data_IF_134720167814
#
_entry.id   IF_134720167814
#
_cell.length_a   1.000
_cell.length_b   1.000
_cell.length_c   1.000
_cell.angle_alpha   90.00
_cell.angle_beta   90.00
_cell.angle_gamma   90.00
#
_symmetry.space_group_name_H-M   'P 1'
#
loop_
_entity.id
_entity.type
_entity.pdbx_description
1 polymer ?
#
# COMPACT_ATOMS: atom_id res chain seq x y z
N UNK A 1 19.41 16.48 -7.61
CA UNK A 1 19.33 15.76 -6.15
C UNK A 1 18.00 15.00 -6.16
N UNK A 2 17.58 13.11 -6.48
CA UNK A 2 16.31 12.65 -6.02
C UNK A 2 16.79 12.76 -4.49
N UNK A 3 15.27 13.15 -3.49
CA UNK A 3 14.66 12.59 -2.80
C UNK A 3 13.55 11.11 -2.46
N UNK A 4 14.00 10.61 -1.69
CA UNK A 4 12.82 9.20 -1.54
C UNK A 4 12.35 9.67 -0.22
N UNK A 5 10.58 9.73 0.10
CA UNK A 5 10.32 9.77 1.92
C UNK A 5 8.87 9.27 1.63
N UNK A 6 8.10 9.26 2.53
CA UNK A 6 6.93 8.40 3.42
C UNK A 6 6.05 10.05 3.01
N UNK A 7 4.84 9.64 2.38
CA UNK A 7 3.97 10.70 2.28
C UNK A 7 3.33 11.10 3.39
N UNK A 8 3.06 12.23 4.26
CA UNK A 8 2.16 12.58 5.88
C UNK A 8 3.23 12.35 6.76
N UNK A 9 4.55 12.30 6.55
CA UNK A 9 5.44 12.30 7.86
C UNK A 9 6.75 13.36 7.82
N UNK A 10 7.09 14.22 8.31
CA UNK A 10 8.16 15.22 8.58
C UNK A 10 9.24 14.35 7.26
N UNK A 11 9.09 15.09 6.47
CA UNK A 11 10.54 14.21 5.52
C UNK A 11 11.71 13.69 5.90
N UNK A 12 11.73 12.67 6.46
CA UNK A 12 12.50 11.45 6.97
C UNK A 12 13.26 11.62 5.67
N UNK A 13 14.80 12.27 5.30
CA UNK A 13 15.39 11.54 4.24
C UNK A 13 15.95 10.31 4.25
N UNK A 14 15.34 8.95 3.43
CA UNK A 14 15.93 7.83 4.35
C UNK A 14 17.11 7.11 3.42
N UNK A 15 17.31 7.97 2.47
CA UNK A 15 18.73 7.62 1.29
C UNK A 15 18.52 9.22 0.03
N UNK A 16 20.51 9.23 -0.07
CA UNK A 16 20.72 9.85 -0.96
C UNK A 16 20.79 8.61 -2.15
N UNK A 17 19.72 8.68 -3.51
CA UNK A 17 20.35 7.99 -4.42
C UNK A 17 21.36 8.78 -5.54
N UNK A 18 23.00 8.15 -5.13
CA UNK A 18 23.37 8.48 -6.07
C UNK A 18 23.33 8.37 -7.38
N UNK A 19 23.84 8.69 -8.46
CA UNK A 19 23.94 8.46 -9.90
C UNK A 19 25.00 9.10 -10.87
N UNK A 20 24.72 8.42 -12.12
CA UNK A 20 26.02 8.69 -12.68
C UNK A 20 25.37 9.73 -14.02
N UNK A 21 26.02 11.11 -14.44
CA UNK A 21 25.70 11.62 -15.50
C UNK A 21 26.10 10.94 -17.00
N UNK A 22 25.33 10.92 -17.50
CA UNK A 22 25.43 10.14 -19.14
C UNK A 22 25.21 11.10 -20.00
N UNK A 23 24.19 12.21 -20.06
CA UNK A 23 24.91 13.43 -21.30
C UNK A 23 24.22 14.35 -20.39
N UNK A 24 24.28 15.89 -21.12
CA UNK A 24 23.69 16.64 -20.40
C UNK A 24 22.36 16.96 -20.11
N UNK A 25 21.75 15.97 -20.62
CA UNK A 25 20.01 15.56 -20.29
C UNK A 25 19.44 14.31 -19.14
N UNK A 26 20.46 13.65 -19.32
CA UNK A 26 20.38 12.24 -18.84
C UNK A 26 21.04 11.89 -17.50
N UNK A 27 20.49 12.23 -16.25
CA UNK A 27 20.84 10.85 -15.45
C UNK A 27 20.52 9.77 -14.96
N UNK A 28 21.22 8.89 -15.17
CA UNK A 28 21.02 7.62 -14.60
C UNK A 28 20.93 7.29 -13.03
N UNK A 29 20.08 6.92 -12.06
CA UNK A 29 19.39 6.85 -11.02
C UNK A 29 19.67 5.47 -10.74
N UNK A 30 20.72 4.81 -9.37
CA UNK A 30 20.49 3.47 -9.05
C UNK A 30 19.62 3.36 -7.56
N UNK A 31 18.74 2.99 -7.42
CA UNK A 31 18.02 2.88 -5.61
C UNK A 31 18.48 1.75 -5.50
N UNK A 32 19.32 1.42 -4.36
CA UNK A 32 20.32 0.29 -4.24
C UNK A 32 19.30 -0.22 -2.60
N UNK A 33 18.52 0.27 -2.18
CA UNK A 33 17.74 -0.38 -1.57
C UNK A 33 16.41 -0.41 -1.27
N UNK A 34 15.66 -1.09 -1.47
CA UNK A 34 14.31 -1.49 -1.33
C UNK A 34 13.44 -0.83 -0.36
N UNK A 35 13.19 0.39 -0.37
CA UNK A 35 11.91 0.55 0.96
C UNK A 35 11.17 -0.42 0.97
N UNK A 36 10.67 -1.14 2.58
CA UNK A 36 9.50 -2.33 3.06
C UNK A 36 8.69 -1.79 2.77
N UNK A 37 7.70 -0.78 1.64
CA UNK A 37 6.52 -0.14 1.84
C UNK A 37 5.60 -0.52 0.26
N UNK A 38 5.04 -1.43 0.95
CA UNK A 38 3.91 -1.89 -0.51
C UNK A 38 2.76 -0.26 -0.40
N UNK A 39 2.89 0.33 -1.62
CA UNK A 39 1.81 1.13 -1.52
C UNK A 39 2.98 2.46 -2.91
N UNK A 40 2.35 3.88 -2.23
CA UNK A 40 2.94 5.26 -2.81
C UNK A 40 4.40 5.36 -2.65
N UNK A 41 5.10 5.07 -3.62
CA UNK A 41 6.61 5.66 -3.29
C UNK A 41 6.53 7.39 -3.51
N UNK A 42 6.56 7.77 -2.86
CA UNK A 42 7.11 9.32 -3.08
C UNK A 42 8.50 9.32 -3.74
N UNK A 43 8.85 9.59 -4.97
CA UNK A 43 10.63 10.31 -5.51
C UNK A 43 9.75 11.99 -5.77
N UNK A 44 10.82 12.53 -5.66
CA UNK A 44 10.35 14.05 -5.91
C UNK A 44 12.18 14.01 -6.58
N UNK A 45 12.02 14.65 -7.37
CA UNK A 45 13.79 15.45 -8.29
C UNK A 45 14.02 16.63 -7.81
N UNK A 46 14.78 17.22 -7.47
CA UNK A 46 15.11 18.54 -7.73
C UNK A 46 16.41 19.12 -8.60
N UNK A 47 16.06 20.41 -8.57
CA UNK A 47 17.30 21.33 -9.67
C UNK A 47 17.79 22.12 -8.49
N UNK A 48 18.80 22.42 -8.45
CA UNK A 48 19.53 23.46 -7.92
C UNK A 48 19.42 24.75 -9.34
N UNK A 49 19.03 26.34 -8.56
CA UNK A 49 18.64 27.52 -9.02
C UNK A 49 19.95 28.20 -8.90
N UNK A 50 20.31 28.67 -10.17
CA UNK A 50 21.54 29.63 -10.14
C UNK A 50 21.15 30.77 -9.50
N UNK A 51 22.02 31.06 -8.75
CA UNK A 51 21.60 32.59 -7.70
C UNK A 51 21.30 33.61 -8.14
N UNK A 52 23.02 34.06 -9.24
CA UNK A 52 22.37 34.99 -10.23
C UNK A 52 21.43 35.26 -10.97
N UNK A 53 20.79 34.04 -11.33
CA UNK A 53 19.24 34.34 -12.41
C UNK A 53 17.57 34.65 -11.28
N UNK A 54 18.37 34.61 -9.89
CA UNK A 54 17.31 34.91 -8.78
C UNK A 54 17.58 36.75 -8.71
N UNK A 55 18.39 37.03 -8.54
CA UNK A 55 18.92 38.51 -8.57
C UNK A 55 17.98 39.38 -9.34
N UNK A 56 18.28 38.73 -11.23
CA UNK A 56 18.03 39.27 -12.25
C UNK A 56 16.19 39.53 -12.02
N UNK A 57 15.92 38.90 -11.27
CA UNK A 57 14.23 38.48 -11.23
C UNK A 57 13.81 37.77 -12.65
N UNK A 58 14.33 36.81 -13.31
CA UNK A 58 14.53 35.60 -14.12
C UNK A 58 13.48 34.94 -13.48
N UNK A 59 12.47 34.45 -13.83
CA UNK A 59 11.89 33.07 -13.84
C UNK A 59 12.85 31.88 -14.17
N UNK A 60 13.72 30.93 -13.04
CA UNK A 60 14.55 30.00 -13.13
C UNK A 60 13.83 28.27 -14.15
N UNK A 61 12.67 28.47 -13.99
CA UNK A 61 12.12 27.73 -14.80
C UNK A 61 11.33 27.86 -16.35
N UNK A 62 12.23 27.51 -17.22
CA UNK A 62 11.51 27.20 -18.73
C UNK A 62 9.84 26.74 -18.09
N UNK A 63 9.39 27.76 -18.65
CA UNK A 63 7.72 27.15 -19.12
C UNK A 63 7.53 26.53 -20.24
N UNK A 64 8.03 25.58 -20.50
CA UNK A 64 7.54 24.24 -21.37
C UNK A 64 5.96 24.08 -21.43
N UNK A 65 5.61 23.94 -22.29
CA UNK A 65 4.29 23.63 -22.26
C UNK A 65 3.28 22.43 -21.81
N UNK A 66 3.75 21.78 -20.72
CA UNK A 66 3.88 20.65 -20.24
C UNK A 66 3.04 21.08 -19.05
N UNK A 67 1.83 21.03 -19.16
CA UNK A 67 0.42 20.82 -18.60
C UNK A 67 1.02 19.48 -17.52
N UNK A 68 1.42 20.17 -16.01
CA UNK A 68 1.51 19.03 -15.29
C UNK A 68 1.78 20.10 -13.85
N UNK A 69 0.21 19.64 -13.48
CA UNK A 69 -0.08 19.89 -12.19
C UNK A 69 1.60 20.10 -10.85
N UNK A 70 2.16 21.64 -10.80
CA UNK A 70 3.13 21.33 -9.40
C UNK A 70 2.31 20.85 -8.52
N UNK A 71 2.80 19.57 -7.30
CA UNK A 71 2.29 19.58 -6.25
C UNK A 71 2.69 20.26 -5.04
N UNK A 72 1.69 20.46 -4.61
CA UNK A 72 1.60 21.18 -3.77
C UNK A 72 2.94 21.35 -2.83
N UNK A 73 3.72 22.10 -2.46
CA UNK A 73 4.39 21.75 -2.02
C UNK A 73 4.14 21.83 -0.63
N UNK A 74 5.24 20.37 0.93
CA UNK A 74 5.16 20.78 1.59
C UNK A 74 5.89 22.16 2.44
N UNK A 75 5.09 22.22 3.54
CA UNK A 75 5.74 23.68 3.88
C UNK A 75 7.54 23.28 4.91
N UNK A 76 7.57 22.52 5.26
CA UNK A 76 9.15 21.86 5.66
C UNK A 76 9.70 22.00 4.36
N UNK A 77 9.15 21.99 3.46
CA UNK A 77 10.33 21.64 1.93
C UNK A 77 10.32 23.37 1.46
N UNK A 78 9.40 23.82 2.05
CA UNK A 78 9.30 25.41 1.61
C UNK A 78 10.54 25.95 2.31
N UNK A 79 10.55 25.97 3.69
CA UNK A 79 11.42 26.44 4.72
C UNK A 79 12.77 25.73 4.16
N UNK A 80 13.20 24.32 3.83
CA UNK A 80 14.51 24.03 3.27
C UNK A 80 14.78 25.15 1.84
N UNK A 81 14.22 25.95 1.54
CA UNK A 81 14.88 26.75 0.10
C UNK A 81 14.25 26.17 -1.38
N UNK A 82 12.71 25.42 -0.84
CA UNK A 82 11.77 25.10 -2.31
C UNK A 82 11.72 26.51 -3.16
N UNK A 83 11.86 26.70 -4.14
CA UNK A 83 11.87 28.16 -5.26
C UNK A 83 12.69 29.18 -4.43
N UNK A 84 13.78 29.17 -4.10
CA UNK A 84 14.92 29.37 -3.86
C UNK A 84 16.41 29.25 -4.19
N UNK A 85 16.29 27.93 -3.73
CA UNK A 85 17.88 27.12 -3.97
C UNK A 85 17.30 26.13 -5.17
N UNK A 86 16.21 25.73 -4.75
CA UNK A 86 16.38 24.77 -6.07
C UNK A 86 14.67 24.75 -5.98
N UNK A 87 14.44 23.54 -7.20
CA UNK A 87 12.98 23.56 -7.56
C UNK A 87 12.73 22.18 -8.15
N UNK A 88 11.48 22.29 -7.54
CA UNK A 88 10.89 20.23 -7.82
C UNK A 88 10.95 20.09 -9.46
N UNK A 89 11.30 18.97 -9.72
CA UNK A 89 10.81 18.12 -11.15
C UNK A 89 9.80 17.34 -11.07
N UNK A 90 8.46 17.53 -12.16
CA UNK A 90 7.22 16.07 -11.87
C UNK A 90 8.44 15.10 -12.78
N UNK A 91 8.34 13.97 -11.86
CA UNK A 91 8.55 12.79 -12.61
C UNK A 91 7.18 12.15 -13.16
N UNK A 92 7.39 11.37 -14.23
CA UNK A 92 6.49 10.29 -15.29
C UNK A 92 6.73 9.36 -14.96
N UNK A 93 6.26 8.32 -14.93
CA UNK A 93 6.83 6.63 -15.27
C UNK A 93 6.27 6.30 -16.56
N UNK A 94 7.45 5.97 -17.22
CA UNK A 94 6.67 5.31 -18.77
C UNK A 94 7.14 3.68 -18.43
N UNK A 95 6.12 2.98 -18.88
CA UNK A 95 5.92 1.78 -18.76
C UNK A 95 5.62 1.07 -20.22
N UNK A 96 6.45 -0.06 -21.20
CA UNK A 96 6.29 -0.72 -22.27
C UNK A 96 4.71 -1.65 -21.55
N UNK A 97 4.41 -2.11 -22.48
CA UNK A 97 3.05 -3.11 -22.71
C UNK A 97 3.96 -4.31 -21.91
N UNK A 98 4.98 -4.72 -22.46
CA UNK A 98 5.74 -6.19 -22.54
C UNK A 98 6.32 -6.15 -20.82
N UNK A 99 6.71 -4.99 -20.84
CA UNK A 99 7.13 -4.50 -19.16
C UNK A 99 5.77 -4.71 -18.42
N UNK A 100 4.65 -4.17 -18.51
CA UNK A 100 3.69 -4.21 -17.89
C UNK A 100 3.10 -5.58 -17.68
N UNK A 101 3.20 -6.28 -18.78
CA UNK A 101 2.47 -7.65 -18.76
C UNK A 101 3.60 -8.53 -17.86
N UNK A 102 4.90 -8.57 -18.39
CA UNK A 102 6.10 -9.48 -17.49
C UNK A 102 5.71 -9.43 -16.30
N UNK A 103 5.27 -7.67 -15.82
CA UNK A 103 5.68 -7.19 -14.41
C UNK A 103 4.40 -8.10 -13.57
N UNK A 104 3.07 -8.21 -14.21
CA UNK A 104 2.12 -8.63 -13.97
C UNK A 104 2.10 -10.16 -14.20
N UNK A 105 3.24 -10.65 -14.35
CA UNK A 105 3.11 -12.56 -14.44
C UNK A 105 3.60 -12.54 -13.47
N UNK A 106 4.66 -11.89 -12.61
CA UNK A 106 5.20 -12.30 -11.16
C UNK A 106 4.89 -12.55 -10.14
N UNK A 107 3.41 -11.61 -9.84
CA UNK A 107 2.70 -12.34 -9.11
C UNK A 107 1.41 -12.75 -9.26
N UNK A 108 1.57 -13.43 -10.17
CA UNK A 108 0.52 -14.79 -10.68
C UNK A 108 0.85 -15.73 -9.48
N UNK A 109 -0.34 -16.19 -8.65
CA UNK A 109 -0.49 -17.60 -8.16
C UNK A 109 -0.44 -18.73 -8.78
N UNK A 110 -0.06 -19.55 -9.23
CA UNK A 110 0.15 -20.84 -9.71
C UNK A 110 -1.43 -21.26 -10.08
N UNK A 111 -1.94 -21.81 -11.23
CA UNK A 111 -3.28 -21.78 -11.34
C UNK A 111 -3.46 -23.50 -10.61
N UNK A 112 -2.02 -24.04 -10.53
CA UNK A 112 -2.21 -25.11 -10.15
C UNK A 112 -2.41 -24.89 -8.01
N UNK A 113 -2.08 -23.77 -7.67
CA UNK A 113 -2.99 -23.78 -6.27
C UNK A 113 -4.44 -23.67 -6.15
N UNK A 114 -5.28 -23.60 -6.77
CA UNK A 114 -6.65 -23.62 -7.06
C UNK A 114 -6.84 -24.62 -7.69
N UNK A 115 -6.10 -25.64 -8.08
CA UNK A 115 -6.60 -27.79 -8.52
C UNK A 115 -5.88 -28.35 -6.90
N UNK A 116 -5.26 -27.62 -6.10
CA UNK A 116 -4.65 -28.71 -4.96
C UNK A 116 -5.54 -28.57 -4.02
N UNK A 117 -6.15 -29.97 -3.40
CA UNK A 117 -7.02 -29.98 -2.41
C UNK A 117 -5.82 -30.13 -1.34
N UNK A 118 -6.15 -29.19 0.28
CA UNK A 118 -5.47 -29.45 0.95
C UNK A 118 -5.96 -30.12 2.05
N UNK A 119 -4.78 -31.18 2.73
CA UNK A 119 -5.47 -32.09 3.12
C UNK A 119 -6.83 -32.28 4.22
N UNK A 120 -7.40 -33.09 4.11
CA UNK A 120 -8.89 -33.25 4.75
C UNK A 120 -8.80 -32.82 6.37
N UNK A 121 -7.81 -34.17 6.49
CA UNK A 121 -7.27 -33.88 8.12
C UNK A 121 -7.14 -32.70 8.70
N UNK A 122 -6.32 -31.84 7.91
CA UNK A 122 -5.80 -30.35 8.85
C UNK A 122 -7.19 -29.60 8.29
N UNK A 123 -7.23 -29.58 7.51
CA UNK A 123 -9.07 -28.60 6.76
C UNK A 123 -9.67 -28.71 8.22
N UNK A 124 -10.15 -29.83 8.67
CA UNK A 124 -11.13 -30.08 9.54
C UNK A 124 -10.83 -29.69 11.05
N UNK A 125 -10.05 -29.78 11.33
CA UNK A 125 -8.98 -29.28 12.57
C UNK A 125 -9.31 -27.99 12.27
N UNK A 126 -8.76 -26.79 11.32
CA UNK A 126 -9.09 -25.65 11.32
C UNK A 126 -10.06 -25.09 11.38
N UNK A 127 -11.02 -25.34 10.62
CA UNK A 127 -12.77 -25.26 10.81
C UNK A 127 -13.29 -25.36 12.29
N UNK A 128 -12.74 -27.05 12.72
CA UNK A 128 -13.35 -26.89 14.13
C UNK A 128 -12.73 -26.24 15.51
N UNK A 129 -11.32 -25.52 14.91
CA UNK A 129 -10.29 -24.38 15.57
C UNK A 129 -11.39 -23.12 15.09
N UNK A 130 -11.35 -22.73 14.39
CA UNK A 130 -12.06 -21.91 13.61
C UNK A 130 -13.45 -22.00 14.31
N UNK A 131 -14.62 -22.19 14.59
CA UNK A 131 -15.87 -22.60 15.07
C UNK A 131 -16.07 -22.23 16.42
N UNK A 132 -14.65 -23.09 17.11
CA UNK A 132 -14.56 -22.83 18.51
C UNK A 132 -14.37 -21.27 19.00
N UNK A 133 -13.70 -20.73 18.34
CA UNK A 133 -13.02 -19.37 18.51
C UNK A 133 -14.46 -18.24 18.22
N UNK A 134 -14.92 -18.86 17.32
CA UNK A 134 -16.65 -18.19 17.08
C UNK A 134 -17.32 -18.27 18.28
N UNK A 135 -17.67 -19.26 18.57
CA UNK A 135 -18.71 -19.33 19.50
C UNK A 135 -18.19 -18.52 20.71
N UNK A 136 -16.94 -18.71 21.16
CA UNK A 136 -16.85 -17.39 22.33
C UNK A 136 -16.95 -16.25 21.69
N UNK A 137 -16.65 -15.58 20.58
CA UNK A 137 -16.64 -14.34 20.15
C UNK A 137 -18.66 -13.93 20.17
N UNK A 138 -19.11 -14.92 19.54
CA UNK A 138 -20.61 -15.02 19.41
C UNK A 138 -21.48 -14.87 21.23
N UNK A 139 -20.54 -15.41 22.11
CA UNK A 139 -20.87 -15.09 23.49
C UNK A 139 -20.42 -13.45 23.89
N UNK A 140 -19.66 -13.49 24.07
CA UNK A 140 -18.94 -11.97 23.59
C UNK A 140 -20.03 -10.66 22.95
N UNK A 141 -20.48 -11.04 21.47
CA UNK A 141 -21.29 -10.16 21.12
C UNK A 141 -22.70 -10.28 21.89
N UNK A 142 -22.95 -11.29 22.29
CA UNK A 142 -24.55 -11.15 23.12
C UNK A 142 -24.18 -10.41 24.29
N UNK A 143 -23.14 -10.55 25.05
CA UNK A 143 -22.71 -9.58 26.06
C UNK A 143 -22.81 -7.94 25.63
N UNK A 144 -21.75 -8.09 24.94
CA UNK A 144 -21.85 -6.60 24.00
C UNK A 144 -22.92 -5.86 23.80
N UNK A 145 -23.97 -6.40 23.51
CA UNK A 145 -25.27 -6.07 22.97
C UNK A 145 -26.37 -5.96 23.97
N UNK A 146 -26.15 -6.79 24.89
CA UNK A 146 -26.68 -6.86 26.03
C UNK A 146 -26.22 -5.47 27.11
N UNK A 147 -24.94 -4.76 27.25
CA UNK A 147 -24.35 -4.03 27.77
C UNK A 147 -24.85 -2.40 26.46
N UNK A 148 -24.94 -2.74 25.12
CA UNK A 148 -25.62 -1.75 24.95
C UNK A 148 -26.73 -0.92 25.35
N UNK A 149 -27.88 -1.72 25.58
CA UNK A 149 -28.75 -1.24 25.66
C UNK A 149 -28.99 -0.05 26.93
N UNK A 150 -27.90 -0.37 27.65
CA UNK A 150 -27.65 0.71 28.95
C UNK A 150 -26.97 2.14 29.28
N UNK A 151 -26.60 1.75 27.47
CA UNK A 151 -25.42 2.91 27.49
C UNK A 151 -25.95 4.07 26.44
N UNK A 152 -25.65 5.36 26.56
CA UNK A 152 -25.63 6.48 25.67
C UNK A 152 -24.56 6.49 24.43
N UNK A 153 -25.50 7.33 23.27
CA UNK A 153 -24.69 6.77 21.88
C UNK A 153 -23.08 7.69 22.34
N UNK A 154 -23.08 8.13 22.80
CA UNK A 154 -21.30 9.10 22.78
C UNK A 154 -20.83 8.05 23.67
N UNK A 155 -21.20 7.43 24.52
CA UNK A 155 -20.50 6.28 25.57
C UNK A 155 -19.75 4.87 24.42
N UNK A 156 -21.00 4.58 23.71
CA UNK A 156 -20.38 3.73 22.52
C UNK A 156 -19.46 4.20 21.97
N UNK A 157 -19.79 5.26 21.01
CA UNK A 157 -18.93 5.54 20.07
C UNK A 157 -17.40 5.64 20.66
N UNK A 158 -17.16 5.78 22.11
CA UNK A 158 -15.80 5.68 22.51
C UNK A 158 -15.71 3.92 23.46
N UNK A 159 -16.55 3.31 23.91
CA UNK A 159 -16.43 2.05 24.30
C UNK A 159 -15.69 1.20 23.51
N UNK A 160 -15.25 0.70 22.40
CA UNK A 160 -14.81 0.00 21.56
C UNK A 160 -13.63 0.40 21.22
N UNK A 161 -12.62 1.49 21.79
CA UNK A 161 -11.41 2.05 21.63
C UNK A 161 -10.64 1.55 22.12
N UNK A 162 -9.57 0.23 21.60
CA UNK A 162 -8.71 -0.12 22.74
C UNK A 162 -9.26 -1.64 23.05
N UNK A 163 -10.66 -2.37 22.34
CA UNK A 163 -10.75 -3.75 22.82
C UNK A 163 -11.29 -4.56 21.86
N UNK A 164 -11.37 -5.97 21.38
CA UNK A 164 -11.54 -6.55 20.67
C UNK A 164 -13.22 -6.53 20.63
N UNK A 165 -13.67 -5.42 19.03
CA UNK A 165 -15.35 -6.00 18.67
C UNK A 165 -15.56 -6.94 18.31
N UNK A 166 -16.38 -7.54 18.92
CA UNK A 166 -16.35 -9.23 18.65
C UNK A 166 -17.26 -9.16 17.22
N UNK A 167 -18.29 -8.39 16.88
CA UNK A 167 -19.21 -8.16 15.64
C UNK A 167 -17.93 -8.50 14.29
N UNK A 168 -17.23 -7.56 14.39
CA UNK A 168 -15.98 -6.73 13.48
C UNK A 168 -15.16 -8.75 13.06
N UNK A 169 -14.71 -8.68 14.22
CA UNK A 169 -13.97 -10.36 14.27
C UNK A 169 -14.69 -11.20 13.75
N UNK A 170 -16.32 -11.59 14.57
CA UNK A 170 -17.08 -13.01 13.64
C UNK A 170 -17.02 -12.33 12.37
N UNK A 171 -17.06 -11.33 11.46
CA UNK A 171 -17.66 -11.18 10.31
C UNK A 171 -16.14 -11.50 9.37
N UNK A 172 -14.95 -11.05 10.22
CA UNK A 172 -13.66 -11.67 9.43
C UNK A 172 -13.50 -13.21 9.29
N UNK A 173 -13.77 -13.72 10.40
CA UNK A 173 -14.05 -15.07 10.80
C UNK A 173 -14.88 -15.93 9.44
N UNK A 174 -15.89 -15.38 9.49
CA UNK A 174 -16.98 -15.99 8.52
C UNK A 174 -16.49 -15.72 7.27
N UNK A 175 -15.40 -14.84 6.76
CA UNK A 175 -15.18 -14.54 5.58
C UNK A 175 -14.11 -15.44 5.45
N UNK A 176 -13.35 -15.95 6.35
CA UNK A 176 -12.41 -16.73 6.13
C UNK A 176 -12.44 -18.37 6.01
N UNK A 177 -13.39 -18.35 7.14
CA UNK A 177 -13.81 -19.86 7.14
C UNK A 177 -14.98 -20.28 5.66
N UNK A 178 -15.49 -19.76 4.81
CA UNK A 178 -16.70 -19.32 3.78
C UNK A 178 -15.52 -19.58 2.55
N UNK A 179 -14.58 -18.89 2.53
CA UNK A 179 -14.07 -18.68 1.55
C UNK A 179 -13.27 -20.06 1.03
N UNK A 180 -12.16 -20.51 2.71
CA UNK A 180 -11.70 -21.73 2.29
C UNK A 180 -12.45 -22.83 1.85
N UNK A 181 -13.86 -23.04 2.71
CA UNK A 181 -14.68 -24.37 2.64
C UNK A 181 -14.98 -24.27 0.93
N UNK A 182 -15.34 -22.74 0.91
CA UNK A 182 -16.13 -23.62 -0.36
C UNK A 182 -15.07 -23.67 -1.53
N UNK A 183 -13.77 -23.06 -1.63
CA UNK A 183 -12.71 -23.72 -2.43
C UNK A 183 -11.88 -24.55 -2.11
N UNK A 184 -12.22 -25.48 -1.34
CA UNK A 184 -12.06 -27.27 -0.56
C UNK A 184 -12.82 -28.01 -1.59
N UNK A 185 -14.54 -27.36 -1.59
CA UNK A 185 -15.31 -28.43 -1.77
C UNK A 185 -15.21 -28.26 -3.74
N UNK A 186 -15.24 -26.80 -3.86
CA UNK A 186 -15.48 -26.57 -5.73
C UNK A 186 -13.61 -27.10 -6.34
N UNK A 187 -13.21 -27.04 -5.49
CA UNK A 187 -11.42 -28.16 -5.76
C UNK A 187 -11.63 -29.12 -5.70
N UNK A 188 -12.73 -30.14 -4.58
CA UNK A 188 -13.24 -31.41 -4.83
C UNK A 188 -13.86 -32.11 -5.60
N UNK A 189 -14.59 -31.55 -6.07
CA UNK A 189 -16.26 -31.52 -7.19
C UNK A 189 -15.52 -31.75 -8.46
N UNK A 190 -14.25 -30.62 -8.63
CA UNK A 190 -13.76 -30.33 -10.56
C UNK A 190 -12.93 -31.32 -10.24
N UNK A 191 -12.01 -31.98 -9.57
CA UNK A 191 -10.89 -33.43 -9.49
C UNK A 191 -11.42 -34.61 -9.92
N UNK A 192 -13.01 -34.76 -9.46
CA UNK A 192 -13.40 -36.02 -9.68
C UNK A 192 -14.19 -35.96 -11.17
N UNK A 193 -14.63 -34.79 -11.55
CA UNK A 193 -14.76 -34.82 -13.07
C UNK A 193 -13.39 -34.91 -13.91
N UNK A 194 -12.43 -33.90 -13.85
CA UNK A 194 -11.63 -33.59 -14.83
C UNK A 194 -10.29 -34.31 -14.80
N UNK A 195 -10.01 -35.19 -13.59
CA UNK A 195 -8.80 -35.95 -13.23
C UNK A 195 -8.98 -37.65 -13.46
N UNK A 196 -10.38 -37.78 -14.30
CA UNK A 196 -10.52 -39.21 -14.37
C UNK A 196 -9.29 -40.37 -14.70
#
# INVERSE_FOLDING_TARGET
MLKHGRAGVPMEVMGLMLGEFVDDYTVRVIDVFAMPQSGTVVIDAFRLINANMMVLGHEPRQTTSNLGHLNKPSIQALIHGLNRHYYSITINYRKNELEQKMLLNLHKKSWMEGLTLQDYSEHCKLNETVVKEMLELAKNYNKAVEEEDKMTPEQLAIKNVGKQDPKRHLEEHVDVLMTSNIVQCLAAMLDTVVFK
#
